data_IF_815006027495
#
_entry.id   IF_815006027495
#
_cell.length_a   1.000
_cell.length_b   1.000
_cell.length_c   1.000
_cell.angle_alpha   90.00
_cell.angle_beta   90.00
_cell.angle_gamma   90.00
#
_symmetry.space_group_name_H-M   'P 1'
#
loop_
_entity.id
_entity.type
_entity.pdbx_description
1 polymer ?
#
# COMPACT_ATOMS: atom_id res chain seq x y z
N UNK A 1 60.66 -49.25 21.40
CA UNK A 1 60.13 -49.63 20.62
C UNK A 1 58.85 -50.56 20.22
N UNK A 2 58.82 -51.54 20.37
CA UNK A 2 57.61 -52.45 20.34
C UNK A 2 56.66 -52.78 20.80
N UNK A 3 56.97 -51.82 22.19
CA UNK A 3 55.54 -51.59 23.38
C UNK A 3 55.03 -49.90 22.80
N UNK A 4 55.35 -48.78 22.45
CA UNK A 4 54.95 -48.10 22.04
C UNK A 4 53.97 -47.93 20.63
N UNK A 5 55.06 -48.64 19.74
CA UNK A 5 53.92 -49.00 18.11
C UNK A 5 52.73 -49.93 18.44
N UNK A 6 52.41 -50.61 19.69
CA UNK A 6 51.57 -51.52 20.25
C UNK A 6 50.73 -50.71 20.59
N UNK A 7 50.98 -49.99 21.84
CA UNK A 7 50.13 -48.87 22.49
C UNK A 7 49.37 -47.38 21.66
N UNK A 8 50.07 -47.18 20.59
CA UNK A 8 49.67 -46.63 19.56
C UNK A 8 48.61 -47.41 18.25
N UNK A 9 48.96 -48.49 18.33
CA UNK A 9 47.66 -49.14 17.24
C UNK A 9 46.70 -49.37 18.51
N UNK A 10 46.68 -49.36 19.54
CA UNK A 10 45.71 -50.22 20.38
C UNK A 10 44.67 -48.32 20.20
N UNK A 11 45.53 -47.31 20.75
CA UNK A 11 44.77 -45.89 20.87
C UNK A 11 43.92 -46.15 19.19
N UNK A 12 44.66 -46.02 18.41
CA UNK A 12 44.34 -45.94 16.73
C UNK A 12 43.04 -46.53 16.79
N UNK A 13 42.82 -47.87 16.93
CA UNK A 13 41.54 -48.95 16.93
C UNK A 13 40.57 -48.23 17.56
N UNK A 14 40.88 -47.79 19.27
CA UNK A 14 39.96 -47.36 19.70
C UNK A 14 39.30 -46.42 19.21
N UNK A 15 40.23 -45.02 18.45
CA UNK A 15 39.45 -43.93 18.21
C UNK A 15 39.05 -44.28 16.55
N UNK A 16 39.05 -44.96 15.72
CA UNK A 16 38.64 -45.54 14.85
C UNK A 16 36.85 -46.07 14.86
N UNK A 17 36.80 -46.58 16.10
CA UNK A 17 35.30 -46.79 16.15
C UNK A 17 34.65 -46.03 17.01
N UNK A 18 34.90 -44.73 17.46
CA UNK A 18 34.40 -43.69 17.65
C UNK A 18 33.91 -42.28 16.76
N UNK A 19 32.70 -42.80 16.06
CA UNK A 19 32.02 -41.71 14.93
C UNK A 19 31.70 -40.60 15.79
N UNK A 20 32.85 -39.70 15.52
CA UNK A 20 32.44 -38.24 16.29
C UNK A 20 31.15 -37.19 15.56
N UNK A 21 30.86 -38.29 14.39
CA UNK A 21 29.31 -37.90 13.78
C UNK A 21 28.64 -38.69 14.24
N UNK A 22 28.13 -39.80 14.49
CA UNK A 22 27.19 -40.31 15.19
C UNK A 22 26.72 -39.48 16.30
N UNK A 23 25.45 -39.56 16.22
CA UNK A 23 24.30 -38.63 16.92
C UNK A 23 24.03 -39.50 18.33
N UNK A 24 23.95 -40.33 18.22
CA UNK A 24 23.52 -41.44 19.31
C UNK A 24 24.82 -41.10 20.53
N UNK A 25 26.29 -40.57 20.18
CA UNK A 25 27.10 -41.22 20.97
C UNK A 25 26.69 -39.44 21.82
N UNK A 26 26.07 -38.79 21.78
CA UNK A 26 26.07 -37.47 22.22
C UNK A 26 24.62 -37.45 22.99
N UNK A 27 24.62 -37.61 24.34
CA UNK A 27 23.43 -37.16 24.89
C UNK A 27 22.34 -35.88 24.36
N UNK A 28 21.88 -35.37 23.52
CA UNK A 28 21.02 -34.67 23.11
C UNK A 28 20.05 -34.88 23.88
N UNK A 29 19.67 -34.06 25.09
CA UNK A 29 18.48 -33.60 25.56
C UNK A 29 17.66 -32.68 24.35
N UNK A 30 16.97 -33.14 23.58
CA UNK A 30 16.24 -32.79 23.07
C UNK A 30 15.18 -32.07 23.78
N UNK A 31 15.37 -30.91 24.06
CA UNK A 31 13.96 -30.04 24.86
C UNK A 31 13.17 -30.25 24.16
N UNK A 32 11.91 -31.55 24.70
CA UNK A 32 10.49 -31.36 24.13
C UNK A 32 9.60 -30.10 24.60
N UNK A 33 10.23 -29.16 24.82
CA UNK A 33 9.19 -27.65 24.97
C UNK A 33 9.13 -27.21 23.62
N UNK A 34 8.38 -28.18 22.92
CA UNK A 34 7.45 -27.88 21.90
C UNK A 34 6.36 -27.21 23.23
N UNK A 35 6.27 -25.81 23.19
CA UNK A 35 5.90 -25.53 24.55
C UNK A 35 4.84 -25.36 24.59
N UNK A 36 3.41 -26.07 25.08
CA UNK A 36 2.04 -26.07 24.65
C UNK A 36 1.48 -24.64 24.30
N UNK A 37 1.89 -23.67 24.71
CA UNK A 37 1.56 -22.00 25.14
C UNK A 37 1.68 -21.51 23.56
N UNK A 38 2.89 -21.83 22.55
CA UNK A 38 3.34 -21.40 21.43
C UNK A 38 2.46 -22.30 20.42
N UNK A 39 1.88 -23.08 20.71
CA UNK A 39 0.76 -23.87 19.58
C UNK A 39 -0.38 -23.51 19.03
N UNK A 40 -1.22 -22.82 20.36
CA UNK A 40 -2.24 -22.24 20.30
C UNK A 40 -2.07 -20.87 19.39
N UNK A 41 -1.02 -19.83 20.09
CA UNK A 41 -0.70 -18.83 19.51
C UNK A 41 -0.69 -19.04 17.67
N UNK A 42 0.25 -20.02 17.13
CA UNK A 42 0.48 -20.09 15.73
C UNK A 42 -0.74 -20.51 15.50
N UNK A 43 -1.97 -21.43 15.62
CA UNK A 43 -2.86 -21.23 15.42
C UNK A 43 -3.90 -19.92 14.89
N UNK A 44 -3.81 -19.14 16.25
CA UNK A 44 -4.88 -18.45 16.10
C UNK A 44 -4.34 -16.98 15.15
N UNK A 45 -3.14 -17.24 15.16
CA UNK A 45 -2.24 -16.09 14.22
C UNK A 45 -2.59 -16.99 12.65
N UNK A 46 -2.69 -18.23 12.56
CA UNK A 46 -3.07 -18.42 11.10
C UNK A 46 -4.76 -18.27 11.21
N UNK A 47 -5.04 -18.47 11.81
CA UNK A 47 -6.77 -18.65 11.56
C UNK A 47 -7.31 -18.28 13.29
N UNK A 48 -8.10 -16.80 13.28
CA UNK A 48 -8.54 -16.24 14.51
C UNK A 48 -9.46 -16.66 15.55
N UNK A 49 -9.38 -17.12 16.33
CA UNK A 49 -10.10 -18.40 17.23
C UNK A 49 -9.47 -19.52 17.35
N UNK A 50 -8.83 -20.06 15.96
CA UNK A 50 -8.71 -21.41 16.57
C UNK A 50 -7.64 -21.77 17.87
N UNK A 51 -6.63 -21.42 18.22
CA UNK A 51 -6.34 -21.46 19.41
C UNK A 51 -6.74 -21.42 20.35
N UNK A 52 -7.86 -20.64 20.71
CA UNK A 52 -8.91 -20.90 22.05
C UNK A 52 -9.83 -21.60 21.56
N UNK A 53 -9.69 -22.27 20.41
CA UNK A 53 -10.96 -23.62 20.30
C UNK A 53 -9.96 -24.87 20.29
N UNK A 54 -8.53 -24.80 20.13
CA UNK A 54 -7.57 -25.74 20.63
C UNK A 54 -7.36 -26.24 21.95
N UNK A 55 -7.17 -25.11 22.59
CA UNK A 55 -7.19 -24.92 23.87
C UNK A 55 -8.60 -25.35 24.89
N UNK A 56 -9.65 -25.00 24.36
CA UNK A 56 -10.87 -25.52 24.99
C UNK A 56 -11.75 -24.43 25.84
N UNK A 57 -11.35 -23.33 25.29
CA UNK A 57 -11.85 -22.03 25.89
C UNK A 57 -13.50 -22.12 25.69
N UNK A 58 -13.86 -20.59 26.04
CA UNK A 58 -15.52 -20.84 25.84
C UNK A 58 -15.76 -20.70 24.35
N UNK A 59 -16.91 -21.35 24.34
CA UNK A 59 -16.70 -21.09 22.40
C UNK A 59 -17.46 -19.82 22.09
N UNK A 60 -17.76 -18.85 23.23
CA UNK A 60 -17.84 -17.23 22.42
C UNK A 60 -16.69 -16.72 22.57
N UNK A 61 -15.37 -17.10 22.93
CA UNK A 61 -14.17 -16.27 22.16
C UNK A 61 -13.79 -16.42 20.95
N UNK A 62 -13.60 -17.91 20.48
CA UNK A 62 -13.69 -18.41 19.25
C UNK A 62 -14.21 -17.79 18.25
N UNK A 63 -15.74 -17.84 18.66
CA UNK A 63 -17.10 -17.00 17.52
C UNK A 63 -16.92 -15.59 17.44
N UNK A 64 -16.03 -14.65 18.52
CA UNK A 64 -16.00 -13.19 18.43
C UNK A 64 -15.11 -13.44 17.75
N UNK A 65 -13.86 -13.99 17.38
CA UNK A 65 -12.67 -13.31 16.58
C UNK A 65 -13.02 -13.87 15.07
N UNK A 66 -14.15 -15.07 14.86
CA UNK A 66 -14.22 -15.47 13.68
C UNK A 66 -15.42 -14.26 13.11
N UNK A 67 -16.46 -13.61 13.80
CA UNK A 67 -17.62 -12.62 13.54
C UNK A 67 -16.64 -11.68 13.33
N UNK A 68 -15.78 -10.90 13.60
CA UNK A 68 -14.99 -10.09 13.56
C UNK A 68 -14.16 -10.20 12.32
N UNK A 69 -13.21 -11.50 12.20
CA UNK A 69 -12.77 -11.82 11.36
C UNK A 69 -14.01 -11.35 9.51
N UNK A 70 -14.90 -11.94 9.93
CA UNK A 70 -15.91 -12.21 8.26
C UNK A 70 -16.60 -10.81 8.27
N UNK A 71 -16.34 -10.09 8.93
CA UNK A 71 -17.07 -8.65 8.36
C UNK A 71 -15.92 -7.61 8.04
N UNK A 72 -14.74 -8.15 8.77
CA UNK A 72 -13.79 -7.11 8.13
C UNK A 72 -12.99 -8.00 6.72
N UNK A 73 -13.02 -8.52 6.58
CA UNK A 73 -13.05 -9.68 4.79
C UNK A 73 -14.17 -8.78 3.96
N UNK A 74 -15.60 -9.33 4.88
CA UNK A 74 -16.40 -8.76 4.00
C UNK A 74 -16.30 -7.03 3.37
N UNK A 75 -15.94 -6.33 4.64
CA UNK A 75 -16.02 -4.61 4.25
C UNK A 75 -14.83 -4.55 3.35
N UNK A 76 -13.74 -5.26 3.33
CA UNK A 76 -12.82 -4.78 2.54
C UNK A 76 -12.57 -5.27 1.78
N UNK A 77 -13.22 -6.37 0.79
CA UNK A 77 -13.76 -6.56 -0.34
C UNK A 77 -14.83 -5.74 -0.88
N UNK A 78 -15.79 -5.38 -0.15
CA UNK A 78 -16.83 -4.55 -0.30
C UNK A 78 -16.09 -3.27 -0.85
N UNK A 79 -15.78 -2.47 -0.06
CA UNK A 79 -14.85 -1.36 -0.28
C UNK A 79 -14.01 -1.37 -1.40
N UNK A 80 -12.79 -2.24 -1.61
CA UNK A 80 -11.98 -2.39 -2.48
C UNK A 80 -12.68 -2.55 -3.95
N UNK A 81 -14.15 -2.94 -3.81
CA UNK A 81 -14.78 -3.09 -5.06
C UNK A 81 -15.29 -1.60 -5.89
N UNK A 82 -15.88 -1.07 -4.52
CA UNK A 82 -16.14 0.32 -4.87
C UNK A 82 -15.46 0.97 -5.17
N UNK A 83 -14.69 1.09 -4.27
CA UNK A 83 -12.97 1.89 -4.97
C UNK A 83 -12.76 1.76 -5.95
N UNK A 84 -12.86 0.86 -6.68
CA UNK A 84 -12.24 0.01 -7.70
C UNK A 84 -12.99 0.34 -9.23
N UNK A 85 -14.59 0.50 -8.76
CA UNK A 85 -15.33 0.81 -9.66
C UNK A 85 -15.28 2.40 -10.01
N UNK A 86 -15.25 2.70 -9.15
CA UNK A 86 -14.98 4.88 -8.91
C UNK A 86 -13.78 5.18 -9.69
N UNK A 87 -12.84 4.43 -9.45
CA UNK A 87 -11.66 4.47 -10.12
C UNK A 87 -11.72 4.54 -11.88
N UNK A 88 -12.09 3.67 -12.37
CA UNK A 88 -12.63 3.55 -13.65
C UNK A 88 -13.26 4.21 -14.39
N UNK A 89 -14.63 4.98 -13.03
CA UNK A 89 -15.56 5.81 -13.77
C UNK A 89 -14.75 7.40 -13.74
N UNK A 90 -13.85 7.28 -13.14
CA UNK A 90 -12.94 8.80 -13.26
C UNK A 90 -12.25 8.85 -14.13
N UNK A 91 -11.55 7.66 -14.77
CA UNK A 91 -10.25 7.14 -15.55
C UNK A 91 -10.60 7.49 -16.71
N UNK A 92 -12.37 6.58 -17.35
CA UNK A 92 -12.80 7.21 -18.49
C UNK A 92 -13.91 8.26 -18.57
N UNK A 93 -13.91 8.94 -17.38
CA UNK A 93 -14.44 9.87 -17.27
C UNK A 93 -13.16 11.08 -18.12
N UNK A 94 -11.98 10.76 -17.52
CA UNK A 94 -11.03 11.55 -18.07
C UNK A 94 -10.47 11.35 -19.27
N UNK A 95 -10.75 10.46 -19.66
CA UNK A 95 -10.27 10.11 -21.03
C UNK A 95 -11.37 10.47 -22.47
N UNK A 96 -12.29 10.35 -21.53
CA UNK A 96 -13.66 11.17 -22.79
C UNK A 96 -13.23 12.88 -22.75
N UNK A 97 -13.09 13.59 -21.83
CA UNK A 97 -13.20 14.99 -21.62
C UNK A 97 -11.50 15.50 -21.36
N UNK A 98 -11.02 14.73 -20.78
CA UNK A 98 -9.06 15.47 -20.95
C UNK A 98 -8.33 14.98 -22.52
N UNK A 99 -8.01 16.30 -22.99
CA UNK A 99 -6.66 16.24 -24.60
C UNK A 99 -5.57 16.94 -24.07
N UNK A 100 -4.54 16.97 -24.31
CA UNK A 100 -3.24 17.64 -24.79
C UNK A 100 -3.47 18.43 -25.34
N UNK A 101 -4.06 18.14 -26.61
CA UNK A 101 -3.90 19.27 -27.51
C UNK A 101 -4.68 20.75 -26.64
N UNK A 102 -5.74 20.51 -26.30
CA UNK A 102 -6.79 21.43 -25.69
C UNK A 102 -5.79 22.18 -24.59
N UNK A 103 -5.03 20.80 -23.66
CA UNK A 103 -4.25 21.62 -22.30
C UNK A 103 -3.03 22.42 -23.05
N UNK A 104 -2.89 22.35 -24.01
CA UNK A 104 -1.50 23.12 -24.74
C UNK A 104 -2.07 23.94 -25.82
N UNK A 105 -3.15 24.37 -26.26
CA UNK A 105 -3.40 25.63 -26.16
C UNK A 105 -4.30 26.70 -25.26
N UNK A 106 -5.41 25.89 -24.39
CA UNK A 106 -5.64 26.55 -23.53
C UNK A 106 -4.89 27.22 -22.30
N UNK A 107 -3.43 26.62 -22.04
CA UNK A 107 -2.19 27.29 -21.23
C UNK A 107 -2.29 28.21 -21.86
N UNK A 108 -1.52 28.05 -23.19
CA UNK A 108 -1.27 29.88 -23.47
C UNK A 108 -2.39 30.98 -23.51
N UNK A 109 -3.56 30.55 -23.26
CA UNK A 109 -4.54 31.73 -22.81
C UNK A 109 -4.74 31.91 -21.14
N UNK A 110 -4.29 30.83 -20.91
CA UNK A 110 -4.68 30.88 -19.29
C UNK A 110 -3.36 31.95 -18.72
N UNK A 111 -2.01 31.50 -18.81
CA UNK A 111 -1.12 31.77 -18.22
C UNK A 111 0.13 32.50 -19.68
N UNK A 112 -0.45 34.00 -20.78
CA UNK A 112 -0.08 34.39 -21.60
C UNK A 112 1.53 34.75 -21.45
N UNK A 113 2.09 34.72 -20.12
CA UNK A 113 3.33 35.56 -19.86
C UNK A 113 4.46 34.33 -19.72
N UNK A 114 3.64 33.12 -19.39
CA UNK A 114 4.69 32.09 -18.25
C UNK A 114 4.07 30.81 -19.13
N UNK A 115 3.39 29.97 -19.96
CA UNK A 115 2.79 29.35 -20.25
C UNK A 115 3.70 27.79 -20.61
N UNK A 116 5.05 28.49 -21.15
CA UNK A 116 6.11 27.32 -21.29
C UNK A 116 6.53 27.02 -20.08
N UNK A 117 6.94 27.51 -19.09
CA UNK A 117 6.78 27.58 -17.82
C UNK A 117 6.02 26.39 -16.97
N UNK A 118 4.66 26.75 -17.31
CA UNK A 118 3.43 25.67 -17.00
C UNK A 118 3.62 24.48 -17.32
N UNK A 119 3.56 24.62 -18.95
CA UNK A 119 3.73 23.30 -19.55
C UNK A 119 5.05 22.10 -19.08
N UNK A 120 6.10 22.78 -19.01
CA UNK A 120 7.20 21.69 -18.62
C UNK A 120 7.41 21.66 -17.00
N UNK A 121 6.83 22.88 -15.81
CA UNK A 121 6.02 22.74 -14.76
C UNK A 121 6.95 21.82 -13.87
N UNK A 122 6.45 21.57 -12.56
CA UNK A 122 7.10 20.49 -11.67
C UNK A 122 6.45 18.69 -11.87
N UNK A 123 5.37 18.72 -12.63
CA UNK A 123 4.75 17.43 -13.19
C UNK A 123 4.80 17.31 -14.49
N UNK A 124 4.91 16.22 -15.06
CA UNK A 124 5.63 15.56 -16.31
C UNK A 124 3.88 14.36 -16.69
N UNK A 125 3.49 14.76 -18.22
CA UNK A 125 2.75 13.61 -18.63
C UNK A 125 3.49 12.57 -19.67
N UNK A 126 3.40 11.41 -19.30
CA UNK A 126 4.37 10.34 -20.19
C UNK A 126 3.34 11.02 -21.66
N UNK A 127 4.15 10.55 -22.59
CA UNK A 127 4.17 10.76 -24.44
C UNK A 127 4.62 9.48 -25.49
N UNK A 128 3.96 8.49 -26.12
CA UNK A 128 4.01 7.85 -26.84
C UNK A 128 4.48 8.50 -28.31
N UNK A 129 5.36 7.96 -28.83
CA UNK A 129 5.30 8.45 -30.47
C UNK A 129 6.45 7.40 -30.95
N UNK A 130 5.23 6.71 -32.01
CA UNK A 130 6.42 5.91 -32.71
C UNK A 130 6.95 4.61 -31.77
N UNK A 131 6.35 4.00 -31.04
CA UNK A 131 7.33 2.98 -29.84
C UNK A 131 7.68 3.77 -29.12
N UNK A 132 8.08 4.78 -29.16
CA UNK A 132 8.99 5.24 -28.25
C UNK A 132 8.48 6.52 -27.11
N UNK A 133 8.97 6.40 -25.78
CA UNK A 133 8.58 7.28 -24.38
C UNK A 133 8.91 8.66 -24.37
N UNK A 134 8.36 9.85 -24.04
CA UNK A 134 8.51 11.07 -24.24
C UNK A 134 7.87 11.30 -22.76
N UNK A 135 8.33 12.57 -22.45
CA UNK A 135 7.86 13.63 -21.33
C UNK A 135 7.55 14.70 -22.34
N UNK A 136 6.14 15.33 -20.98
CA UNK A 136 5.34 16.55 -21.81
C UNK A 136 5.92 17.75 -21.90
N UNK A 137 7.15 18.03 -20.95
CA UNK A 137 8.30 18.86 -21.09
C UNK A 137 9.08 19.37 -22.70
N UNK A 138 8.91 18.00 -23.42
CA UNK A 138 9.69 17.57 -24.70
C UNK A 138 8.62 18.84 -25.79
N UNK A 139 7.45 18.83 -24.65
CA UNK A 139 6.21 18.97 -26.13
C UNK A 139 6.53 19.87 -27.20
N UNK A 140 7.12 21.26 -26.61
CA UNK A 140 7.33 22.14 -28.05
C UNK A 140 8.38 21.62 -29.10
N UNK A 141 9.26 20.62 -28.61
CA UNK A 141 10.28 20.16 -29.64
C UNK A 141 9.61 19.29 -30.28
N UNK A 142 8.76 18.21 -29.79
CA UNK A 142 8.03 17.20 -30.51
C UNK A 142 7.06 17.67 -31.71
N UNK A 143 6.12 18.87 -31.92
CA UNK A 143 5.41 19.25 -32.04
C UNK A 143 5.99 20.50 -33.13
N UNK A 144 7.06 20.40 -33.05
CA UNK A 144 7.87 20.36 -34.76
C UNK A 144 8.64 19.77 -35.78
N UNK A 145 8.57 18.19 -34.92
CA UNK A 145 8.88 17.27 -35.80
C UNK A 145 7.89 16.50 -36.35
N UNK A 146 6.33 16.07 -35.30
CA UNK A 146 5.26 15.63 -35.76
C UNK A 146 4.36 15.58 -35.39
N UNK A 147 3.04 15.50 -36.11
CA UNK A 147 1.99 15.99 -36.21
C UNK A 147 1.20 15.59 -34.66
N UNK A 148 0.45 16.54 -34.07
CA UNK A 148 -1.19 15.91 -33.17
C UNK A 148 -1.63 14.72 -33.15
N UNK A 149 -1.57 13.78 -34.58
CA UNK A 149 -2.50 12.67 -34.30
C UNK A 149 -1.23 11.52 -33.91
N UNK A 150 0.20 11.90 -33.89
CA UNK A 150 1.13 10.69 -33.70
C UNK A 150 1.85 11.01 -32.24
N UNK A 151 1.39 12.00 -31.52
CA UNK A 151 1.74 12.35 -29.81
C UNK A 151 0.13 11.37 -29.23
N UNK A 152 0.67 10.29 -28.98
CA UNK A 152 -0.63 9.62 -27.54
C UNK A 152 -0.08 10.25 -26.44
N UNK A 153 -0.77 10.36 -25.17
CA UNK A 153 -0.52 10.46 -24.20
C UNK A 153 -0.83 9.14 -23.08
N UNK A 154 -0.05 8.67 -22.81
CA UNK A 154 0.24 7.22 -21.90
C UNK A 154 -1.13 7.61 -20.42
N UNK A 155 -1.87 6.88 -20.35
CA UNK A 155 -2.77 7.08 -19.28
C UNK A 155 -2.45 6.14 -18.53
N UNK A 156 -1.18 6.44 -17.42
CA UNK A 156 -1.23 5.57 -16.11
C UNK A 156 -1.36 6.35 -14.82
N UNK A 157 -1.20 5.88 -13.92
CA UNK A 157 -1.82 6.51 -12.89
C UNK A 157 -1.33 7.68 -12.49
N UNK A 158 -0.14 8.05 -13.01
CA UNK A 158 0.26 9.43 -12.97
C UNK A 158 -0.31 10.48 -13.55
N UNK A 159 -0.52 10.32 -15.04
CA UNK A 159 -1.14 11.18 -15.78
C UNK A 159 -3.04 11.18 -14.75
N UNK A 160 -3.63 10.31 -14.69
CA UNK A 160 -4.91 10.55 -13.79
C UNK A 160 -4.79 11.00 -12.22
N UNK A 161 -3.51 11.08 -11.58
CA UNK A 161 -3.43 11.74 -10.78
C UNK A 161 -2.89 13.35 -10.86
N UNK A 162 -2.23 13.34 -11.73
CA UNK A 162 -1.93 14.64 -12.41
C UNK A 162 -3.11 15.86 -12.45
N UNK A 163 -3.92 15.23 -13.94
CA UNK A 163 -4.52 16.10 -13.78
C UNK A 163 -6.09 16.67 -13.12
N UNK A 164 -5.96 15.82 -12.15
CA UNK A 164 -7.16 15.91 -11.11
C UNK A 164 -6.44 17.01 -10.22
N UNK A 165 -4.61 17.05 -9.72
CA UNK A 165 -4.48 17.66 -8.98
C UNK A 165 -3.90 18.45 -8.85
N UNK A 166 -3.49 19.18 -10.01
CA UNK A 166 -2.21 20.38 -10.07
C UNK A 166 -3.06 21.32 -11.16
N UNK A 167 -2.77 22.07 -11.08
CA UNK A 167 -3.89 23.33 -12.11
C UNK A 167 -2.81 23.67 -13.10
N UNK A 168 -1.42 23.06 -12.98
CA UNK A 168 -0.96 23.05 -14.29
C UNK A 168 -1.55 22.34 -15.80
N UNK A 169 -2.49 21.51 -15.61
CA UNK A 169 -3.07 20.80 -16.15
C UNK A 169 -4.63 20.85 -16.49
N UNK A 170 -5.32 22.30 -16.14
CA UNK A 170 -6.44 22.45 -15.86
C UNK A 170 -6.85 22.79 -17.43
N UNK A 171 -6.05 23.02 -18.19
CA UNK A 171 -6.35 24.08 -19.61
C UNK A 171 -6.90 22.44 -20.39
N UNK A 172 -6.41 21.31 -20.14
CA UNK A 172 -6.96 20.04 -20.80
C UNK A 172 -8.50 19.84 -20.55
N UNK A 173 -8.95 19.94 -19.71
CA UNK A 173 -10.62 19.65 -19.85
C UNK A 173 -11.58 20.59 -20.89
N UNK A 174 -12.34 19.77 -21.46
CA UNK A 174 -13.12 20.11 -22.05
C UNK A 174 -14.57 21.39 -22.24
N UNK A 175 -14.37 21.53 -20.89
CA UNK A 175 -15.42 22.74 -20.79
C UNK A 175 -15.20 23.80 -21.58
N UNK A 176 -16.45 24.77 -21.91
CA UNK A 176 -16.38 25.91 -22.35
C UNK A 176 -15.44 27.14 -21.95
N UNK A 177 -14.22 27.35 -22.42
CA UNK A 177 -13.15 28.39 -21.78
C UNK A 177 -13.99 29.71 -21.62
N UNK A 178 -13.87 29.90 -20.06
CA UNK A 178 -14.27 31.01 -19.52
C UNK A 178 -13.11 31.89 -18.80
N UNK A 179 -13.02 32.68 -17.98
CA UNK A 179 -12.61 33.45 -17.53
C UNK A 179 -12.13 32.07 -15.65
N UNK A 180 -11.07 31.95 -15.50
CA UNK A 180 -10.23 31.11 -14.62
C UNK A 180 -10.35 31.66 -13.64
N UNK A 181 -9.90 33.00 -13.22
CA UNK A 181 -9.92 33.70 -12.38
C UNK A 181 -10.59 34.46 -11.55
N UNK A 182 -12.13 34.45 -11.73
CA UNK A 182 -13.30 34.40 -11.22
C UNK A 182 -14.00 33.40 -10.09
N UNK A 183 -15.07 33.50 -9.62
CA UNK A 183 -15.83 32.90 -9.20
C UNK A 183 -17.30 32.11 -9.56
N UNK A 184 -17.39 32.79 -10.37
CA UNK A 184 -18.53 32.40 -11.63
C UNK A 184 -18.52 31.36 -13.16
N UNK A 185 -19.49 30.70 -13.83
CA UNK A 185 -19.00 30.33 -15.24
C UNK A 185 -18.26 28.69 -15.40
N UNK A 186 -17.91 28.72 -16.52
CA UNK A 186 -17.39 27.25 -16.40
C UNK A 186 -16.29 27.22 -15.71
N UNK A 187 -15.26 28.20 -15.62
CA UNK A 187 -13.72 28.17 -14.98
C UNK A 187 -13.83 29.05 -13.63
N UNK A 188 -13.36 28.83 -12.58
CA UNK A 188 -13.67 29.31 -11.27
C UNK A 188 -12.31 29.03 -10.72
N UNK A 189 -12.09 29.71 -9.84
CA UNK A 189 -11.07 29.63 -8.95
C UNK A 189 -11.37 29.72 -7.23
N UNK A 190 -10.93 28.71 -6.27
CA UNK A 190 -11.68 28.52 -4.75
C UNK A 190 -10.16 29.14 -3.69
N UNK A 191 -10.84 29.69 -3.35
CA UNK A 191 -9.29 29.84 -1.96
C UNK A 191 -9.41 28.30 -0.65
N UNK A 192 -8.45 27.62 -1.14
CA UNK A 192 -8.08 26.56 -0.18
C UNK A 192 -7.28 26.92 0.67
N UNK A 193 -7.98 27.61 1.98
CA UNK A 193 -7.21 28.29 3.42
C UNK A 193 -6.44 29.60 2.96
N UNK A 194 -5.68 29.57 3.41
CA UNK A 194 -5.51 31.47 3.86
C UNK A 194 -4.36 31.82 2.62
N UNK A 195 -3.63 30.83 1.51
CA UNK A 195 -2.74 31.25 0.80
C UNK A 195 -2.53 30.10 -0.69
N UNK A 196 -3.61 29.22 -0.83
CA UNK A 196 -3.58 28.79 -2.03
C UNK A 196 -5.14 28.55 -2.89
N UNK A 197 -4.82 29.37 -3.89
CA UNK A 197 -6.38 29.04 -4.72
C UNK A 197 -6.00 28.05 -6.00
N UNK A 198 -6.98 27.18 -6.31
CA UNK A 198 -7.39 26.11 -7.19
C UNK A 198 -8.03 26.79 -8.80
N UNK A 199 -7.89 26.73 -9.68
CA UNK A 199 -8.36 26.44 -10.57
C UNK A 199 -8.98 25.48 -11.05
N UNK A 200 -10.64 25.87 -11.00
CA UNK A 200 -11.32 24.49 -11.39
C UNK A 200 -11.77 24.84 -12.74
N UNK A 201 -12.40 23.76 -13.10
CA UNK A 201 -13.72 23.82 -14.04
C UNK A 201 -14.61 22.80 -13.97
N UNK A 202 -15.84 22.72 -14.48
CA UNK A 202 -17.07 21.96 -13.77
C UNK A 202 -16.78 20.52 -14.02
N UNK A 203 -16.17 19.95 -15.09
CA UNK A 203 -15.67 18.59 -15.31
C UNK A 203 -14.52 18.57 -14.47
N UNK A 204 -13.58 19.19 -14.28
CA UNK A 204 -11.91 18.98 -13.43
C UNK A 204 -12.65 18.74 -11.92
N UNK A 205 -13.74 19.60 -11.52
CA UNK A 205 -14.47 19.37 -10.42
C UNK A 205 -15.53 18.12 -10.17
N UNK A 206 -16.12 17.67 -10.78
CA UNK A 206 -16.57 16.28 -11.28
C UNK A 206 -16.15 15.08 -10.59
N UNK A 207 -14.76 15.36 -11.96
CA UNK A 207 -13.51 14.44 -11.78
C UNK A 207 -12.69 13.73 -10.73
N UNK A 208 -12.73 15.44 -9.69
CA UNK A 208 -12.10 15.49 -8.58
C UNK A 208 -13.14 14.78 -7.36
N UNK A 209 -14.55 15.33 -7.79
CA UNK A 209 -15.29 14.35 -6.60
C UNK A 209 -15.13 12.81 -6.46
N UNK A 210 -15.43 12.30 -7.81
CA UNK A 210 -14.86 11.20 -7.70
C UNK A 210 -13.86 10.31 -7.43
N UNK A 211 -13.01 11.17 -7.64
CA UNK A 211 -11.72 10.38 -7.08
C UNK A 211 -11.49 10.83 -5.60
N UNK A 212 -12.04 11.50 -5.08
CA UNK A 212 -12.08 11.50 -4.02
C UNK A 212 -12.78 10.48 -3.32
N UNK A 213 -14.13 10.09 -3.98
CA UNK A 213 -14.88 9.02 -3.27
C UNK A 213 -14.00 7.84 -3.52
N UNK A 214 -13.23 7.58 -4.28
CA UNK A 214 -12.59 6.62 -4.51
C UNK A 214 -11.13 6.41 -3.79
N UNK A 215 -10.86 7.19 -2.95
CA UNK A 215 -9.46 7.36 -2.40
C UNK A 215 -9.95 7.08 -0.97
N UNK A 216 -11.66 7.66 -0.34
CA UNK A 216 -12.30 7.78 0.63
C UNK A 216 -12.47 5.77 0.62
N UNK A 217 -13.06 5.06 -0.10
CA UNK A 217 -13.43 3.96 -0.19
C UNK A 217 -12.20 2.77 -0.23
N UNK A 218 -10.82 3.33 -0.77
CA UNK A 218 -9.84 2.54 -0.71
C UNK A 218 -9.26 2.38 0.64
N UNK A 219 -9.08 3.92 1.61
CA UNK A 219 -9.26 4.23 2.48
C UNK A 219 -10.02 3.43 3.85
N UNK A 220 -11.46 3.27 3.46
CA UNK A 220 -11.93 2.38 4.61
C UNK A 220 -11.51 0.79 3.87
N UNK A 221 -11.43 0.16 2.78
CA UNK A 221 -11.17 -1.35 2.62
C UNK A 221 -9.74 -1.59 3.46
N UNK A 222 -8.57 -0.50 3.27
CA UNK A 222 -7.22 -0.34 4.60
C UNK A 222 -7.78 -0.57 5.35
N UNK A 223 -8.57 0.31 6.30
CA UNK A 223 -8.86 0.30 7.80
C UNK A 223 -9.36 -1.27 8.23
N UNK A 224 -10.35 -2.06 7.28
CA UNK A 224 -11.01 -3.14 7.24
C UNK A 224 -9.70 -4.16 6.91
N UNK A 225 -8.53 -4.37 6.59
CA UNK A 225 -8.20 -4.98 6.06
C UNK A 225 -6.99 -4.62 7.29
N UNK A 226 -6.61 -3.57 7.73
CA UNK A 226 -5.75 -3.46 9.52
C UNK A 226 -6.44 -4.14 9.95
N UNK A 227 -7.98 -4.31 9.99
CA UNK A 227 -8.38 -4.48 11.22
C UNK A 227 -8.36 -6.58 11.35
N UNK A 228 -8.46 -6.98 9.69
CA UNK A 228 -8.02 -8.38 10.27
C UNK A 228 -6.97 -8.67 10.54
N UNK A 229 -5.73 -8.15 10.37
CA UNK A 229 -4.83 -8.43 10.77
C UNK A 229 -4.35 -7.99 12.18
N UNK A 230 -5.02 -6.89 12.76
CA UNK A 230 -5.31 -6.81 14.40
C UNK A 230 -5.96 -7.99 15.04
N UNK A 231 -7.17 -8.73 14.36
CA UNK A 231 -7.44 -9.66 14.94
C UNK A 231 -6.75 -10.74 14.95
N UNK A 232 -6.14 -11.21 13.53
CA UNK A 232 -5.03 -12.27 14.30
C UNK A 232 -3.99 -12.37 15.14
N UNK A 233 -3.39 -10.91 15.36
CA UNK A 233 -2.53 -10.95 16.53
C UNK A 233 -2.81 -10.53 17.76
N UNK A 234 -4.39 -10.33 18.30
CA UNK A 234 -5.20 -10.04 19.63
C UNK A 234 -5.95 -11.18 19.92
N UNK A 235 -6.55 -11.84 18.69
CA UNK A 235 -6.44 -13.86 18.54
C UNK A 235 -5.43 -14.71 19.57
N UNK A 236 -4.09 -14.34 18.58
CA UNK A 236 -2.78 -15.14 18.91
C UNK A 236 -2.24 -14.66 20.75
N UNK A 237 -2.37 -13.60 20.48
CA UNK A 237 -1.94 -12.55 22.32
C UNK A 237 -2.85 -13.48 23.22
N UNK A 238 -4.26 -13.25 22.97
CA UNK A 238 -5.25 -13.89 24.28
C UNK A 238 -5.06 -15.27 24.87
N UNK A 239 -4.56 -16.21 23.27
CA UNK A 239 -4.61 -17.44 23.92
C UNK A 239 -3.21 -17.41 25.20
N UNK A 240 -1.67 -16.35 24.90
CA UNK A 240 -1.12 -16.98 25.76
C UNK A 240 -1.44 -15.73 27.15
N UNK A 241 -2.50 -14.94 26.70
CA UNK A 241 -2.49 -14.50 28.46
C UNK A 241 -3.25 -15.51 29.34
N UNK A 242 -4.13 -16.07 28.71
CA UNK A 242 -5.44 -16.98 29.44
C UNK A 242 -4.85 -18.72 29.42
N UNK A 243 -3.36 -18.98 29.12
CA UNK A 243 -2.90 -19.95 29.29
C UNK A 243 -3.13 -20.39 30.75
N UNK A 244 -2.98 -21.50 31.19
CA UNK A 244 -3.48 -22.59 32.64
C UNK A 244 -1.70 -22.40 33.12
N UNK A 245 -0.42 -22.13 32.01
CA UNK A 245 0.66 -22.35 33.03
C UNK A 245 1.34 -20.72 32.35
N UNK A 246 1.14 -20.11 34.04
CA UNK A 246 1.66 -18.60 33.80
C UNK A 246 3.06 -18.35 33.75
N UNK A 247 3.58 -18.51 32.35
CA UNK A 247 5.13 -18.19 32.24
C UNK A 247 4.59 -16.50 32.72
N UNK A 248 5.38 -15.37 33.31
CA UNK A 248 5.39 -13.97 33.14
C UNK A 248 5.70 -13.30 31.73
N UNK A 249 5.13 -12.48 30.97
CA UNK A 249 5.14 -11.60 30.22
C UNK A 249 5.99 -10.90 30.08
N UNK A 250 7.32 -11.06 29.45
CA UNK A 250 8.02 -9.49 29.89
C UNK A 250 7.02 -8.48 28.36
N UNK A 251 6.78 -7.39 29.17
CA UNK A 251 6.29 -5.91 28.39
C UNK A 251 6.06 -6.28 26.85
N UNK A 252 4.33 -5.87 26.65
CA UNK A 252 4.25 -5.88 25.11
C UNK A 252 4.10 -4.63 25.17
N UNK A 253 4.59 -3.37 24.26
CA UNK A 253 4.27 -2.05 24.18
C UNK A 253 3.95 -2.13 22.36
N UNK A 254 2.66 -2.11 22.29
CA UNK A 254 1.77 -1.55 21.25
C UNK A 254 1.60 0.23 21.09
N UNK A 255 2.47 0.76 19.68
CA UNK A 255 2.36 1.90 19.65
C UNK A 255 1.49 2.08 17.82
N UNK A 256 0.14 2.77 18.13
CA UNK A 256 -0.55 3.22 17.46
C UNK A 256 0.19 4.65 17.00
N UNK A 257 0.78 5.11 15.63
CA UNK A 257 0.65 6.38 15.19
C UNK A 257 -0.43 6.64 13.82
N UNK A 258 -0.96 7.22 14.82
CA UNK A 258 -2.22 7.45 13.89
C UNK A 258 -1.99 8.69 13.07
N UNK A 259 -0.82 9.49 13.03
CA UNK A 259 -0.12 10.68 12.01
C UNK A 259 1.27 10.35 11.76
N UNK A 260 1.68 10.30 10.56
CA UNK A 260 3.23 10.92 10.02
C UNK A 260 2.88 11.10 9.06
N UNK A 261 3.12 12.57 8.39
CA UNK A 261 2.64 13.43 7.73
C UNK A 261 3.63 13.10 6.13
N UNK A 262 3.91 11.79 6.07
CA UNK A 262 5.06 11.53 4.97
C UNK A 262 5.02 9.87 4.91
N UNK A 263 3.75 9.79 3.62
CA UNK A 263 3.88 8.32 2.93
C UNK A 263 4.23 7.18 3.77
N UNK A 264 3.32 6.47 4.35
CA UNK A 264 3.29 5.41 4.14
C UNK A 264 2.57 4.90 5.88
N UNK A 265 1.10 4.53 5.01
CA UNK A 265 0.38 4.16 6.61
C UNK A 265 0.29 3.20 6.60
N UNK A 266 0.84 2.65 8.36
CA UNK A 266 0.93 1.22 8.47
C UNK A 266 1.20 0.96 9.82
N UNK A 267 1.09 0.00 10.28
CA UNK A 267 0.90 -0.54 11.94
C UNK A 267 2.40 -0.94 11.84
N UNK A 268 3.27 0.17 13.16
CA UNK A 268 4.31 -0.18 13.64
C UNK A 268 4.39 -1.33 14.58
N UNK A 269 4.38 -2.37 14.19
CA UNK A 269 4.58 -3.58 15.31
C UNK A 269 6.10 -3.21 15.93
N UNK A 270 6.18 -3.24 17.52
CA UNK A 270 7.45 -3.14 17.73
C UNK A 270 7.63 -4.24 19.08
N UNK A 271 8.49 -5.30 18.47
CA UNK A 271 8.54 -6.30 19.37
C UNK A 271 9.70 -6.44 19.79
N UNK A 272 10.16 -6.05 21.48
CA UNK A 272 11.37 -6.38 22.18
C UNK A 272 11.51 -7.58 23.33
N UNK A 273 12.72 -8.64 23.14
CA UNK A 273 12.81 -9.62 23.47
C UNK A 273 14.25 -9.18 25.03
#
# INVERSE_FOLDING_TARGET
MRQMLFQFMLTSVAYCQFDIYDIDNYNYSLDSTRNETSLPLIKSLIFPGWGQLSKGDPLWKPFLFVGVEFFAIHSSFSYSNKSKKLRYDFENFADNHWELKRWYDNTKVIFPDNWREIIVGTHKLGLKINDKYYQSENLEELLQRFPWSDIQVVRDRDFYENIGKYDQFVGGWDDDFDNPFDSEGNWYSEKKGNVETVILTKRKDYYRNLRFDSNRYSNFARIATSAILLNHILSGFETILNSKKREPFKSLSIELRPYTIVNEDGVQLILSW
#
